data_IF_708107695158
#
_entry.id   IF_708107695158
#
_cell.length_a   1.000
_cell.length_b   1.000
_cell.length_c   1.000
_cell.angle_alpha   90.00
_cell.angle_beta   90.00
_cell.angle_gamma   90.00
#
_symmetry.space_group_name_H-M   'P 1'
#
loop_
_entity.id
_entity.type
_entity.pdbx_description
1 polymer ?
#
# COMPACT_ATOMS: atom_id res chain seq x y z
N UNK A 1 35.16 19.14 -38.35
CA UNK A 1 33.51 19.37 -39.21
C UNK A 1 33.05 20.44 -37.98
N UNK A 2 33.11 21.91 -38.67
CA UNK A 2 31.81 22.68 -38.26
C UNK A 2 30.73 22.12 -38.13
N UNK A 3 29.98 21.88 -37.30
CA UNK A 3 28.43 21.66 -37.63
C UNK A 3 27.49 22.87 -38.08
N UNK A 4 26.94 22.35 -39.05
CA UNK A 4 26.03 23.65 -39.74
C UNK A 4 24.74 24.58 -38.71
N UNK A 5 24.90 25.39 -39.06
CA UNK A 5 24.05 26.21 -38.12
C UNK A 5 22.56 26.21 -38.08
N UNK A 6 21.81 25.79 -39.44
CA UNK A 6 20.86 25.34 -39.86
C UNK A 6 20.75 23.90 -39.49
N UNK A 7 21.15 22.90 -39.11
CA UNK A 7 21.09 22.08 -38.76
C UNK A 7 21.01 21.78 -37.04
N UNK A 8 21.84 22.40 -36.66
CA UNK A 8 21.80 22.92 -35.24
C UNK A 8 20.21 23.50 -35.12
N UNK A 9 19.52 24.16 -35.63
CA UNK A 9 18.40 24.97 -35.74
C UNK A 9 17.33 23.72 -35.67
N UNK A 10 17.61 23.32 -36.72
CA UNK A 10 16.29 22.04 -36.90
C UNK A 10 16.58 21.43 -35.42
N UNK A 11 17.35 20.42 -34.76
CA UNK A 11 17.79 19.72 -34.22
C UNK A 11 17.13 19.97 -32.90
N UNK A 12 17.74 21.55 -32.35
CA UNK A 12 17.20 21.96 -31.32
C UNK A 12 15.35 22.37 -31.02
N UNK A 13 15.26 22.05 -32.79
CA UNK A 13 13.48 22.24 -32.67
C UNK A 13 12.75 21.27 -32.70
N UNK A 14 13.50 19.87 -33.34
CA UNK A 14 12.87 18.65 -32.68
C UNK A 14 13.32 18.03 -31.03
N UNK A 15 14.45 18.46 -30.72
CA UNK A 15 14.36 18.22 -29.42
C UNK A 15 13.68 18.89 -28.27
N UNK A 16 13.07 20.10 -28.52
CA UNK A 16 12.16 20.88 -27.75
C UNK A 16 10.65 20.04 -28.38
N UNK A 17 10.37 19.86 -29.31
CA UNK A 17 9.03 19.45 -29.36
C UNK A 17 8.85 17.92 -28.67
N UNK A 18 10.19 17.08 -28.69
CA UNK A 18 10.06 15.73 -28.16
C UNK A 18 10.14 15.93 -26.63
N UNK A 19 10.89 16.96 -25.77
CA UNK A 19 11.15 17.03 -24.67
C UNK A 19 9.66 17.49 -24.31
N UNK A 20 8.58 18.63 -24.48
CA UNK A 20 7.76 18.99 -24.04
C UNK A 20 6.32 17.90 -24.43
N UNK A 21 6.74 16.90 -25.35
CA UNK A 21 5.93 15.35 -25.57
C UNK A 21 6.16 14.85 -24.13
N UNK A 22 7.68 14.71 -23.91
CA UNK A 22 7.78 13.42 -22.72
C UNK A 22 7.66 14.15 -21.86
N UNK A 23 7.27 15.26 -21.27
CA UNK A 23 7.12 15.91 -20.32
C UNK A 23 5.52 16.17 -19.54
N UNK A 24 4.83 16.47 -20.44
CA UNK A 24 3.07 15.91 -20.52
C UNK A 24 2.90 14.66 -20.16
N UNK A 25 3.58 13.73 -20.78
CA UNK A 25 3.20 12.33 -21.03
C UNK A 25 3.65 12.04 -19.11
N UNK A 26 4.67 12.46 -18.70
CA UNK A 26 5.24 12.13 -17.46
C UNK A 26 4.26 12.45 -16.00
N UNK A 27 3.89 13.67 -16.77
CA UNK A 27 2.40 14.74 -15.75
C UNK A 27 1.39 14.27 -15.88
N UNK A 28 0.71 13.32 -17.08
CA UNK A 28 -0.09 12.45 -16.97
C UNK A 28 -0.35 11.19 -16.43
N UNK A 29 0.87 10.37 -16.16
CA UNK A 29 1.16 9.70 -15.66
C UNK A 29 1.30 9.91 -14.00
N UNK A 30 2.18 10.65 -13.93
CA UNK A 30 1.94 11.03 -12.30
C UNK A 30 0.36 11.68 -11.79
N UNK A 31 -0.33 12.31 -12.58
CA UNK A 31 -1.82 12.33 -12.41
C UNK A 31 -2.89 11.32 -12.02
N UNK A 32 -2.67 10.08 -12.87
CA UNK A 32 -2.96 9.07 -12.53
C UNK A 32 -2.83 8.28 -11.38
N UNK A 33 -1.19 8.02 -10.94
CA UNK A 33 -1.00 7.70 -9.40
C UNK A 33 -1.30 8.20 -8.23
N UNK A 34 -1.31 9.66 -8.52
CA UNK A 34 -2.14 10.62 -6.82
C UNK A 34 -3.37 10.16 -6.46
N UNK A 35 -4.43 9.79 -7.02
CA UNK A 35 -5.38 9.23 -6.77
C UNK A 35 -5.25 7.81 -6.46
N UNK A 36 -4.75 7.20 -6.82
CA UNK A 36 -4.05 5.51 -6.49
C UNK A 36 -3.74 6.22 -5.27
N UNK A 37 -2.43 6.60 -4.93
CA UNK A 37 -1.87 6.31 -3.67
C UNK A 37 -2.89 7.16 -2.39
N UNK A 38 -3.82 8.20 -2.73
CA UNK A 38 -4.97 8.58 -1.93
C UNK A 38 -5.77 7.24 -1.93
N UNK A 39 -6.24 6.37 -2.43
CA UNK A 39 -6.40 5.44 -2.01
C UNK A 39 -6.47 3.79 -1.20
N UNK A 40 -5.24 4.12 -1.38
CA UNK A 40 -4.06 2.60 -0.73
C UNK A 40 -3.95 3.41 0.72
N UNK A 41 -3.32 5.19 0.71
CA UNK A 41 -3.61 5.70 2.03
C UNK A 41 -5.08 5.62 2.79
N UNK A 42 -5.91 5.38 2.18
CA UNK A 42 -7.60 5.14 2.61
C UNK A 42 -7.39 3.73 3.18
N UNK A 43 -7.04 3.01 2.48
CA UNK A 43 -7.37 1.00 2.42
C UNK A 43 -6.69 1.37 3.82
N UNK A 44 -4.80 1.24 3.71
CA UNK A 44 -4.50 1.25 5.17
C UNK A 44 -4.89 1.82 6.37
N UNK A 45 -5.29 3.26 6.68
CA UNK A 45 -5.99 3.73 7.53
C UNK A 45 -7.38 2.57 7.98
N UNK A 46 -7.99 2.31 6.85
CA UNK A 46 -8.91 1.44 7.37
C UNK A 46 -8.57 -0.11 7.88
N UNK A 47 -7.60 -0.56 7.67
CA UNK A 47 -6.95 -2.08 8.02
C UNK A 47 -6.25 -1.52 9.26
N UNK A 48 -5.75 -0.11 9.28
CA UNK A 48 -5.49 0.25 10.90
C UNK A 48 -5.97 -0.01 11.70
N UNK A 49 -7.50 1.20 11.62
CA UNK A 49 -8.81 0.81 12.35
C UNK A 49 -9.22 -0.58 12.85
N UNK A 50 -9.62 -1.28 11.60
CA UNK A 50 -9.67 -2.64 12.19
C UNK A 50 -8.73 -3.12 13.23
N UNK A 51 -7.57 -3.21 12.98
CA UNK A 51 -6.51 -4.12 13.60
C UNK A 51 -6.72 -3.28 15.16
N UNK A 52 -6.84 -1.98 15.00
CA UNK A 52 -7.06 -1.57 16.64
C UNK A 52 -8.58 -1.71 17.22
N UNK A 53 -9.34 -1.88 16.41
CA UNK A 53 -10.38 -2.75 17.33
C UNK A 53 -10.99 -4.50 17.03
N UNK A 54 -9.80 -4.68 16.75
CA UNK A 54 -9.28 -6.32 16.76
C UNK A 54 -8.68 -6.86 18.33
N UNK A 55 -7.33 -5.75 18.52
CA UNK A 55 -6.78 -5.90 19.64
C UNK A 55 -7.97 -5.46 20.78
N UNK A 56 -8.61 -4.97 20.88
CA UNK A 56 -9.60 -4.03 21.88
C UNK A 56 -10.47 -5.23 21.84
N UNK A 57 -10.86 -6.10 20.90
CA UNK A 57 -11.46 -7.08 21.61
C UNK A 57 -11.07 -8.26 21.93
N UNK A 58 -9.83 -8.39 21.37
CA UNK A 58 -9.44 -8.92 22.27
C UNK A 58 -8.78 -9.20 23.67
N UNK A 59 -8.57 -7.63 23.68
CA UNK A 59 -7.93 -7.70 25.46
C UNK A 59 -9.73 -7.93 26.15
N UNK A 60 -10.44 -7.33 25.70
CA UNK A 60 -11.82 -7.56 26.47
C UNK A 60 -12.47 -8.95 26.58
N UNK A 61 -12.49 -9.99 25.76
CA UNK A 61 -12.13 -11.42 25.87
C UNK A 61 -11.23 -12.08 27.00
N UNK A 62 -10.16 -11.28 26.68
CA UNK A 62 -8.90 -12.07 28.12
C UNK A 62 -9.62 -11.51 29.63
N UNK A 63 -9.88 -10.36 29.21
CA UNK A 63 -10.36 -10.06 30.70
C UNK A 63 -11.17 -11.16 31.21
N UNK A 64 -11.74 -11.01 30.33
CA UNK A 64 -13.99 -12.05 30.82
C UNK A 64 -13.14 -13.03 30.91
N UNK A 65 -12.17 -14.32 30.05
CA UNK A 65 -11.85 -15.62 30.30
C UNK A 65 -11.45 -15.87 31.59
N UNK A 66 -10.50 -14.94 31.95
CA UNK A 66 -10.01 -14.41 33.42
C UNK A 66 -10.87 -14.60 34.49
N UNK A 67 -12.35 -14.39 34.55
CA UNK A 67 -13.16 -14.66 35.12
C UNK A 67 -13.68 -15.94 35.19
N UNK A 68 -13.74 -16.86 34.26
CA UNK A 68 -15.12 -18.43 33.81
C UNK A 68 -13.53 -19.21 34.09
N UNK A 69 -14.33 -19.97 35.22
CA UNK A 69 -13.30 -20.97 35.42
C UNK A 69 -13.44 -22.32 34.17
N UNK A 70 -12.51 -23.11 33.78
CA UNK A 70 -12.03 -23.98 32.55
C UNK A 70 -12.28 -23.54 31.37
N UNK A 71 -12.42 -21.76 31.02
CA UNK A 71 -13.15 -21.41 29.68
C UNK A 71 -11.31 -21.29 28.54
N UNK A 72 -10.72 -21.15 29.29
CA UNK A 72 -9.05 -20.58 28.88
C UNK A 72 -8.50 -21.87 27.69
N UNK A 73 -8.61 -23.13 28.01
CA UNK A 73 -8.46 -23.93 27.17
C UNK A 73 -9.29 -24.31 25.90
N UNK A 74 -10.40 -23.99 25.89
CA UNK A 74 -11.60 -23.35 24.57
C UNK A 74 -11.33 -22.50 23.92
N UNK A 75 -11.07 -21.15 24.56
CA UNK A 75 -10.55 -19.79 23.73
C UNK A 75 -9.44 -20.43 22.76
N UNK A 76 -8.50 -21.18 23.72
CA UNK A 76 -6.87 -20.96 22.62
C UNK A 76 -6.89 -22.07 21.59
N UNK A 77 -7.74 -22.96 21.56
CA UNK A 77 -7.97 -23.85 20.55
C UNK A 77 -8.61 -23.33 19.57
N UNK A 78 -9.72 -22.21 19.52
CA UNK A 78 -10.09 -21.41 18.32
C UNK A 78 -9.67 -20.44 17.98
N UNK A 79 -9.05 -19.52 18.99
CA UNK A 79 -7.81 -18.54 18.49
C UNK A 79 -6.83 -19.53 17.26
N UNK A 80 -6.10 -20.45 17.85
CA UNK A 80 -5.05 -20.93 17.06
C UNK A 80 -5.75 -21.28 15.65
N UNK A 81 -7.27 -21.80 16.04
CA UNK A 81 -7.60 -22.00 14.21
C UNK A 81 -7.95 -21.12 13.69
N UNK A 82 -8.41 -19.93 13.91
CA UNK A 82 -8.20 -18.59 13.20
C UNK A 82 -6.96 -17.95 12.83
N UNK A 83 -5.52 -18.30 13.66
CA UNK A 83 -4.65 -17.91 13.20
C UNK A 83 -3.79 -18.72 12.18
N UNK A 84 -4.64 -19.44 11.99
CA UNK A 84 -3.98 -20.84 10.38
C UNK A 84 -4.46 -19.81 9.02
N UNK A 85 -5.81 -18.54 9.29
CA UNK A 85 -5.59 -17.83 7.96
C UNK A 85 -4.42 -16.58 7.91
N UNK A 86 -3.26 -16.44 9.15
CA UNK A 86 -2.38 -15.16 9.15
C UNK A 86 -1.12 -15.73 8.07
N UNK A 87 -0.58 -16.91 7.77
CA UNK A 87 -0.56 -17.62 7.13
C UNK A 87 -0.29 -17.61 5.48
N UNK A 88 -1.38 -17.33 5.07
CA UNK A 88 -2.14 -16.65 4.12
C UNK A 88 -0.76 -15.67 2.74
N UNK A 89 -0.70 -16.02 1.61
CA UNK A 89 0.53 -15.02 1.35
C UNK A 89 0.17 -13.85 0.74
N UNK A 90 -0.30 -13.39 1.31
CA UNK A 90 -0.58 -11.64 1.60
C UNK A 90 0.24 -11.34 2.86
N UNK A 91 0.91 -11.80 3.29
CA UNK A 91 1.31 -11.40 4.86
C UNK A 91 3.27 -12.23 5.19
N UNK A 92 3.33 -12.64 3.95
CA UNK A 92 4.57 -13.16 4.14
C UNK A 92 6.14 -12.26 2.93
N UNK A 93 5.81 -11.29 3.80
CA UNK A 93 7.02 -10.22 3.07
C UNK A 93 7.09 -9.02 3.55
N UNK A 94 7.56 -8.75 5.04
CA UNK A 94 7.46 -7.66 5.35
C UNK A 94 8.34 -7.94 6.54
N UNK A 95 9.68 -8.09 6.26
CA UNK A 95 11.36 -8.50 7.54
C UNK A 95 12.27 -7.82 6.61
#
# INVERSE_FOLDING_TARGET
MTMDLTLLKTQRKSFRTSFTVSAKKIEDELIKEAPELKKLSILKSQISDKFARLETCQTEITNLILKIEDAEQAYEEDFLSAEKYQDGPCCSRVK
#
